data_IF_167490285550
#
_entry.id   IF_167490285550
#
_cell.length_a   1.000
_cell.length_b   1.000
_cell.length_c   1.000
_cell.angle_alpha   90.00
_cell.angle_beta   90.00
_cell.angle_gamma   90.00
#
_symmetry.space_group_name_H-M   'P 1'
#
loop_
_entity.id
_entity.type
_entity.pdbx_description
1 polymer ?
#
# COMPACT_ATOMS: atom_id res chain seq x y z
N UNK A 1 -21.45 1.69 15.09
CA UNK A 1 -20.58 1.98 16.04
C UNK A 1 -18.68 0.98 15.56
N UNK A 2 -18.45 1.71 14.18
CA UNK A 2 -17.21 0.73 13.98
C UNK A 2 -16.23 1.27 14.78
N UNK A 3 -15.32 0.15 15.18
CA UNK A 3 -14.04 0.59 15.62
C UNK A 3 -13.20 1.46 14.80
N UNK A 4 -12.67 2.11 15.12
CA UNK A 4 -11.53 2.28 14.27
C UNK A 4 -10.00 1.38 14.44
N UNK A 5 -10.06 0.67 13.42
CA UNK A 5 -8.84 -0.18 13.79
C UNK A 5 -8.09 1.29 12.47
N UNK A 6 -6.62 0.84 14.19
CA UNK A 6 -5.73 1.71 13.12
C UNK A 6 -5.23 1.47 11.66
N UNK A 7 -4.96 2.33 10.27
CA UNK A 7 -4.83 1.73 8.96
C UNK A 7 -5.96 1.31 8.17
N UNK A 8 -7.36 0.85 9.07
CA UNK A 8 -8.48 0.19 7.56
C UNK A 8 -9.21 1.71 7.37
N UNK A 9 -8.86 1.75 6.16
CA UNK A 9 -9.88 2.70 5.56
C UNK A 9 -11.32 2.04 4.60
N UNK A 10 -12.71 1.85 4.41
CA UNK A 10 -13.41 1.42 3.66
C UNK A 10 -13.41 2.42 2.44
N UNK A 11 -12.62 1.64 1.24
CA UNK A 11 -13.07 2.63 -0.06
C UNK A 11 -14.14 1.89 -1.05
N UNK A 12 -14.47 3.17 -1.74
CA UNK A 12 -16.10 2.64 -2.36
C UNK A 12 -15.18 1.77 -3.41
N UNK A 13 -15.73 0.95 -4.29
CA UNK A 13 -15.24 0.44 -5.71
C UNK A 13 -14.83 1.48 -6.71
N UNK A 14 -16.13 2.89 -6.62
CA UNK A 14 -15.69 3.80 -7.45
C UNK A 14 -14.83 4.96 -7.15
N UNK A 15 -14.48 5.05 -5.91
CA UNK A 15 -13.19 5.59 -5.73
C UNK A 15 -11.80 4.39 -6.11
N UNK A 16 -11.67 3.19 -5.72
CA UNK A 16 -10.92 2.60 -6.18
C UNK A 16 -10.13 2.42 -7.56
N UNK A 17 -11.67 2.65 -8.86
CA UNK A 17 -11.38 2.81 -9.87
C UNK A 17 -11.18 4.00 -10.53
N UNK A 18 -11.33 5.00 -9.94
CA UNK A 18 -10.66 6.32 -9.90
C UNK A 18 -9.21 6.39 -9.63
N UNK A 19 -8.90 6.28 -8.26
CA UNK A 19 -7.53 6.19 -7.97
C UNK A 19 -6.72 5.00 -7.98
N UNK A 20 -7.33 3.86 -8.59
CA UNK A 20 -6.50 2.49 -8.91
C UNK A 20 -6.39 1.96 -7.22
N UNK A 21 -6.02 0.83 -7.94
CA UNK A 21 -5.73 -0.54 -6.16
C UNK A 21 -5.03 -0.16 -5.82
N UNK A 22 -3.72 -0.07 -6.60
CA UNK A 22 -2.12 0.23 -5.72
C UNK A 22 -2.14 1.02 -4.76
N UNK A 23 -2.79 2.57 -5.88
CA UNK A 23 -2.73 3.64 -5.07
C UNK A 23 -3.86 4.06 -4.10
N UNK A 24 -4.97 3.37 -3.54
CA UNK A 24 -5.68 3.01 -3.03
C UNK A 24 -4.68 2.23 -1.59
N UNK A 25 -4.30 1.17 -1.77
CA UNK A 25 -3.28 0.27 -0.84
C UNK A 25 -2.45 1.12 0.31
N UNK A 26 -1.77 2.26 -0.86
CA UNK A 26 -0.72 3.18 -0.31
C UNK A 26 -1.48 4.63 0.45
N UNK A 27 -2.69 4.56 0.71
CA UNK A 27 -3.09 5.73 1.25
C UNK A 27 -3.01 5.41 2.59
N UNK A 28 -2.25 6.54 3.74
CA UNK A 28 -2.11 6.86 4.85
C UNK A 28 -2.17 7.96 5.40
N UNK A 29 -3.59 7.99 6.98
CA UNK A 29 -3.34 9.18 7.24
C UNK A 29 -2.37 9.96 7.67
N UNK A 30 -0.88 9.39 7.71
CA UNK A 30 0.14 10.40 8.12
C UNK A 30 0.39 11.91 7.38
N UNK A 31 0.96 12.63 8.04
CA UNK A 31 1.14 13.77 7.67
C UNK A 31 2.10 13.86 6.09
N UNK A 32 1.79 14.29 4.75
CA UNK A 32 2.19 14.51 4.18
C UNK A 32 4.31 14.53 4.47
N UNK A 33 4.73 15.09 5.19
CA UNK A 33 6.08 15.08 5.26
C UNK A 33 6.84 13.69 6.08
N UNK A 34 5.47 13.17 6.63
CA UNK A 34 6.12 11.85 6.60
C UNK A 34 5.56 10.57 5.78
N UNK A 35 4.68 10.78 4.64
CA UNK A 35 4.90 9.74 4.00
C UNK A 35 5.50 9.88 2.45
N UNK A 36 6.45 8.59 2.84
CA UNK A 36 7.61 8.41 1.42
C UNK A 36 6.66 7.70 0.02
N UNK A 37 5.47 7.98 0.33
CA UNK A 37 4.47 7.66 -1.17
C UNK A 37 3.36 8.98 -1.03
N UNK A 38 3.13 9.63 -2.04
CA UNK A 38 2.00 10.35 -2.08
C UNK A 38 0.75 10.13 -3.01
N UNK A 39 -0.37 9.41 -2.58
CA UNK A 39 -1.31 9.12 -3.53
C UNK A 39 -1.73 10.27 -4.26
N UNK A 40 -1.84 11.53 -3.71
CA UNK A 40 -2.42 12.68 -4.23
C UNK A 40 -1.70 12.86 -5.70
N UNK A 41 -0.59 13.07 -5.76
CA UNK A 41 0.11 12.96 -7.45
C UNK A 41 0.21 11.99 -8.13
N UNK A 42 0.01 10.68 -7.86
CA UNK A 42 -0.30 9.11 -8.40
C UNK A 42 -1.93 9.06 -9.28
N UNK A 43 -1.81 8.55 -10.61
CA UNK A 43 -2.97 8.21 -11.09
C UNK A 43 -3.29 6.61 -11.31
N UNK A 44 -4.39 6.23 -11.55
CA UNK A 44 -4.40 4.54 -11.42
C UNK A 44 -3.13 4.29 -12.26
N UNK A 45 -2.57 4.99 -13.78
CA UNK A 45 -1.80 4.30 -14.56
C UNK A 45 -0.49 4.30 -13.94
N UNK A 46 -0.37 5.57 -13.29
CA UNK A 46 1.30 5.70 -12.83
C UNK A 46 1.63 4.78 -11.46
N UNK A 47 0.49 4.60 -10.74
CA UNK A 47 0.72 3.70 -9.55
C UNK A 47 0.87 2.36 -9.96
N UNK A 48 0.03 2.02 -11.37
CA UNK A 48 0.13 0.39 -11.42
C UNK A 48 1.57 -0.06 -12.09
N UNK A 49 1.99 1.28 -13.02
CA UNK A 49 3.33 1.52 -14.04
C UNK A 49 4.08 1.02 -13.04
N UNK A 50 4.26 2.08 -11.70
CA UNK A 50 5.21 2.16 -11.11
C UNK A 50 5.80 0.72 -10.25
N UNK A 51 4.15 -0.17 -9.99
CA UNK A 51 3.93 -1.22 -8.87
C UNK A 51 4.56 -2.51 -10.15
N UNK A 52 4.41 -2.64 -11.47
CA UNK A 52 4.41 -3.37 -12.73
C UNK A 52 6.24 -3.25 -12.68
N UNK A 53 6.59 -2.56 -12.69
CA UNK A 53 8.02 -2.24 -12.97
C UNK A 53 8.55 -2.55 -11.47
N UNK A 54 8.29 -1.99 -10.08
CA UNK A 54 9.33 -2.64 -8.98
C UNK A 54 8.93 -4.45 -8.97
N UNK A 55 7.59 -5.29 -9.04
CA UNK A 55 7.29 -6.28 -9.23
C UNK A 55 7.06 -6.70 -10.94
N UNK A 56 8.35 -7.03 -11.63
CA UNK A 56 7.89 -7.47 -12.81
C UNK A 56 7.59 -8.86 -13.32
N UNK A 57 7.65 -9.53 -12.02
CA UNK A 57 7.00 -11.18 -12.37
C UNK A 57 5.53 -11.40 -11.46
N UNK A 58 5.54 -9.40 -11.11
CA UNK A 58 3.76 -9.65 -10.61
C UNK A 58 3.51 -9.81 -8.77
N UNK A 59 2.63 -8.97 -8.15
CA UNK A 59 2.00 -8.64 -6.81
C UNK A 59 1.61 -9.54 -6.51
N UNK A 60 1.32 -10.62 -6.32
CA UNK A 60 -0.08 -11.51 -5.94
C UNK A 60 -0.95 -11.56 -5.39
N UNK A 61 -2.04 -11.85 -4.75
CA UNK A 61 -2.98 -12.02 -4.08
C UNK A 61 -3.48 -13.24 -3.81
N UNK A 62 -2.93 -13.62 -2.31
CA UNK A 62 -3.36 -15.63 -2.18
C UNK A 62 -4.33 -15.09 -0.95
N UNK A 63 -5.48 -15.37 -1.44
CA UNK A 63 -6.94 -16.18 -0.32
C UNK A 63 -5.90 -17.26 0.68
N UNK A 64 -5.88 -17.16 1.70
CA UNK A 64 -5.54 -17.98 3.01
C UNK A 64 -6.55 -19.02 3.74
N UNK A 65 -7.87 -17.76 4.11
CA UNK A 65 -9.12 -18.71 4.54
C UNK A 65 -9.66 -17.53 3.85
N UNK A 66 -11.23 -18.35 4.19
CA UNK A 66 -12.64 -17.59 3.74
C UNK A 66 -13.40 -18.20 5.45
N UNK A 67 -13.98 -16.65 5.62
CA UNK A 67 -14.73 -17.25 6.57
C UNK A 67 -15.88 -17.24 6.85
N UNK A 68 -16.10 -16.37 6.18
CA UNK A 68 -17.64 -16.58 5.69
C UNK A 68 -17.92 -16.57 4.25
N UNK A 69 -19.35 -16.92 3.67
CA UNK A 69 -19.57 -16.48 1.95
C UNK A 69 -20.90 -15.35 2.04
N UNK A 70 -21.09 -15.10 0.69
CA UNK A 70 -22.53 -14.44 0.32
C UNK A 70 -23.56 -13.97 1.28
N UNK A 71 -24.24 -13.13 1.47
CA UNK A 71 -23.57 -11.95 1.00
C UNK A 71 -22.67 -10.96 1.60
N UNK A 72 -22.46 -11.68 2.43
CA UNK A 72 -20.79 -10.95 3.09
C UNK A 72 -19.85 -12.39 3.47
N UNK A 73 -18.80 -11.69 2.37
CA UNK A 73 -17.44 -12.45 2.32
C UNK A 73 -16.48 -11.89 2.32
N UNK A 74 -15.86 -12.57 4.13
CA UNK A 74 -14.60 -12.16 4.41
C UNK A 74 -13.97 -13.37 4.65
N UNK A 75 -12.45 -12.83 3.94
CA UNK A 75 -11.35 -13.92 4.16
C UNK A 75 -9.73 -13.10 4.45
N UNK A 76 -8.62 -13.52 5.07
CA UNK A 76 -7.70 -13.50 4.73
C UNK A 76 -7.24 -13.42 3.76
N UNK A 77 -6.49 -12.70 3.48
CA UNK A 77 -5.41 -13.12 2.41
C UNK A 77 -3.35 -12.20 2.94
N UNK A 78 -2.90 -13.02 2.09
CA UNK A 78 -1.36 -12.41 1.81
C UNK A 78 -1.33 -11.68 0.33
N UNK A 79 -0.87 -10.42 0.39
CA UNK A 79 -0.82 -10.03 -1.01
C UNK A 79 1.48 -9.81 -1.17
N UNK A 80 2.13 -10.38 -2.19
CA UNK A 80 3.26 -10.28 -2.06
C UNK A 80 4.02 -10.22 -3.63
N UNK A 81 5.11 -10.28 -3.46
CA UNK A 81 6.29 -9.86 -4.81
C UNK A 81 7.88 -9.96 -4.28
N UNK A 82 8.74 -10.19 -5.63
CA UNK A 82 9.80 -9.82 -5.36
C UNK A 82 10.07 -8.58 -6.04
N UNK A 83 10.69 -7.86 -5.10
CA UNK A 83 11.13 -6.44 -5.59
C UNK A 83 12.43 -6.07 -6.10
N UNK A 84 11.66 -6.61 -7.74
CA UNK A 84 12.95 -6.53 -8.94
C UNK A 84 13.56 -5.55 -9.26
N UNK A 85 12.64 -4.23 -9.07
CA UNK A 85 12.81 -2.96 -10.01
C UNK A 85 12.41 -2.19 -8.77
N UNK A 86 13.58 -0.76 -9.37
CA UNK A 86 13.27 0.36 -8.71
C UNK A 86 11.56 0.92 -8.25
N UNK A 87 11.26 1.17 -7.29
CA UNK A 87 10.15 2.17 -6.79
C UNK A 87 10.89 3.25 -5.71
N UNK A 88 9.85 4.55 -6.41
CA UNK A 88 10.11 6.17 -6.12
C UNK A 88 11.17 6.54 -5.59
N UNK A 89 12.47 5.98 -6.32
CA UNK A 89 14.01 6.50 -6.09
C UNK A 89 14.49 5.99 -5.26
N UNK A 90 14.11 4.57 -4.76
CA UNK A 90 14.89 3.47 -4.19
C UNK A 90 15.09 1.90 -5.14
N UNK A 91 16.32 1.62 -4.83
CA UNK A 91 16.58 0.03 -5.16
C UNK A 91 16.36 -0.60 -5.65
N UNK A 92 16.13 -1.56 -6.00
CA UNK A 92 15.28 -2.54 -6.11
C UNK A 92 16.34 -3.61 -4.71
N UNK A 93 15.64 -4.32 -4.48
CA UNK A 93 16.21 -5.11 -2.79
C UNK A 93 15.87 -6.56 -3.48
N UNK A 94 15.62 -7.12 -4.33
CA UNK A 94 15.49 -8.69 -4.79
C UNK A 94 14.53 -9.37 -3.20
N UNK A 95 14.50 -8.77 -2.45
CA UNK A 95 13.69 -9.92 -1.37
C UNK A 95 12.39 -9.57 -1.72
N UNK A 96 11.35 -10.18 -1.27
CA UNK A 96 10.23 -10.41 -0.97
C UNK A 96 9.42 -9.68 0.46
N UNK A 97 8.56 -8.59 -0.54
CA UNK A 97 7.44 -7.80 -0.03
C UNK A 97 5.96 -8.64 0.04
N UNK A 98 5.64 -8.32 1.33
CA UNK A 98 4.35 -9.08 1.71
C UNK A 98 3.85 -7.93 2.97
N UNK A 99 2.47 -8.04 2.49
CA UNK A 99 1.43 -7.82 3.26
C UNK A 99 0.85 -9.07 4.13
N UNK A 100 0.00 -8.88 4.74
CA UNK A 100 -1.34 -9.90 5.29
C UNK A 100 -2.36 -8.95 5.98
N UNK A 101 -3.98 -9.18 5.54
CA UNK A 101 -5.12 -8.44 5.51
C UNK A 101 -5.99 -9.04 5.70
N UNK A 102 -7.05 -8.67 6.46
CA UNK A 102 -8.36 -9.29 6.03
C UNK A 102 -9.43 -8.64 4.91
N UNK A 103 -10.25 -9.16 4.23
CA UNK A 103 -10.92 -8.28 3.23
C UNK A 103 -12.41 -8.44 3.91
N UNK A 104 -13.23 -7.77 3.50
CA UNK A 104 -14.98 -8.09 3.93
C UNK A 104 -15.38 -7.40 2.47
N UNK A 105 -15.89 -8.29 1.83
CA UNK A 105 -16.93 -8.02 0.30
C UNK A 105 -18.19 -8.11 0.41
N UNK A 106 -18.88 -7.14 0.37
CA UNK A 106 -20.54 -7.49 0.21
C UNK A 106 -20.87 -7.28 -1.31
N UNK A 107 -21.95 -8.59 -1.60
CA UNK A 107 -22.19 -8.50 -2.94
C UNK A 107 -23.76 -8.32 -3.06
N UNK A 108 -24.44 -8.36 -4.07
CA UNK A 108 -26.09 -8.54 -4.47
C UNK A 108 -26.49 -9.79 -4.80
N UNK A 109 -27.57 -10.02 -5.07
CA UNK A 109 -28.25 -10.68 -5.52
C UNK A 109 -27.03 -11.85 -6.82
N UNK A 110 -26.57 -10.61 -7.86
CA UNK A 110 -26.15 -11.00 -9.22
C UNK A 110 -24.73 -11.40 -8.86
N UNK A 111 -24.01 -11.50 -7.57
CA UNK A 111 -22.93 -11.06 -7.52
C UNK A 111 -21.93 -10.47 -7.79
N UNK A 112 -22.26 -9.33 -7.74
CA UNK A 112 -22.01 -7.97 -7.97
C UNK A 112 -21.23 -7.10 -6.59
N UNK A 113 -19.65 -7.04 -6.84
CA UNK A 113 -19.60 -6.28 -5.52
C UNK A 113 -19.80 -5.32 -5.33
N UNK A 114 -21.24 -4.90 -4.15
CA UNK A 114 -21.61 -3.75 -3.62
C UNK A 114 -20.35 -2.72 -2.63
N UNK A 115 -19.31 -3.35 -1.96
CA UNK A 115 -19.17 -3.04 -1.02
C UNK A 115 -17.54 -3.23 -0.99
N UNK A 116 -16.35 -3.29 -0.75
CA UNK A 116 -15.12 -3.59 -0.11
C UNK A 116 -14.36 -2.49 0.59
N UNK A 117 -13.82 -3.32 1.64
CA UNK A 117 -13.12 -3.17 2.86
C UNK A 117 -11.15 -3.73 2.59
N UNK A 118 -10.71 -3.53 3.32
CA UNK A 118 -9.21 -4.06 3.47
C UNK A 118 -8.83 -3.49 5.03
N UNK A 119 -8.85 -4.29 5.48
CA UNK A 119 -7.63 -4.16 6.80
C UNK A 119 -6.69 -4.90 6.73
N UNK A 120 -5.32 -4.22 6.79
CA UNK A 120 -3.61 -4.65 6.70
C UNK A 120 -3.14 -3.52 7.18
N UNK A 121 -2.10 -3.43 7.29
CA UNK A 121 -0.64 -2.70 7.95
C UNK A 121 -0.19 -2.20 6.85
N UNK A 122 -0.63 -0.89 6.58
CA UNK A 122 -0.03 0.13 5.31
C UNK A 122 1.58 -0.15 5.86
N UNK A 123 2.42 0.12 6.51
CA UNK A 123 3.10 0.51 7.11
C UNK A 123 3.93 -0.68 7.23
N UNK A 124 4.33 -1.81 7.26
CA UNK A 124 4.63 -2.95 6.71
C UNK A 124 4.71 -2.93 5.07
N UNK A 125 3.87 -2.38 4.26
CA UNK A 125 3.88 -2.85 3.04
C UNK A 125 4.86 -1.66 2.81
N UNK A 126 5.04 -0.44 3.37
CA UNK A 126 5.81 0.65 2.67
C UNK A 126 7.09 0.21 3.23
N UNK A 127 7.53 -0.16 4.44
CA UNK A 127 8.63 -0.55 4.76
C UNK A 127 9.26 -1.38 4.06
N UNK A 128 8.96 -2.61 3.67
CA UNK A 128 9.20 -3.62 2.55
C UNK A 128 9.36 -2.60 1.09
N UNK A 129 8.98 -1.58 0.74
CA UNK A 129 8.80 -0.65 -0.41
C UNK A 129 9.99 -0.01 -0.42
N UNK A 130 10.47 0.73 0.63
CA UNK A 130 11.18 1.68 0.85
C UNK A 130 12.81 1.01 1.27
N UNK A 131 12.93 -0.18 1.68
CA UNK A 131 13.68 -0.71 2.06
C UNK A 131 15.24 -0.66 1.34
N UNK A 132 15.19 -0.40 0.21
CA UNK A 132 16.73 -0.30 -0.63
C UNK A 132 17.17 0.91 -0.81
N UNK A 133 18.15 0.84 -0.84
CA UNK A 133 18.88 2.10 -0.21
C UNK A 133 18.60 3.99 -1.53
N UNK A 134 17.89 5.12 -1.29
CA UNK A 134 17.74 5.96 -2.51
C UNK A 134 18.94 6.49 -3.31
N UNK A 135 18.47 6.33 -4.59
CA UNK A 135 19.31 6.56 -6.22
C UNK A 135 19.74 7.95 -6.19
N UNK A 136 20.79 7.99 -6.60
CA UNK A 136 21.77 9.51 -6.63
C UNK A 136 20.71 10.24 -7.27
N UNK A 137 20.27 9.95 -8.56
CA UNK A 137 20.09 10.58 -9.74
C UNK A 137 18.10 10.99 -9.03
N UNK A 138 17.89 10.36 -7.86
CA UNK A 138 16.67 11.25 -7.29
C UNK A 138 17.01 12.09 -6.45
N UNK A 139 18.15 12.46 -5.61
CA UNK A 139 18.55 13.66 -4.57
C UNK A 139 18.80 14.37 -5.30
N UNK A 140 18.65 14.56 -6.63
CA UNK A 140 19.14 16.14 -7.68
C UNK A 140 17.65 16.58 -8.00
N UNK A 141 16.71 16.03 -7.37
CA UNK A 141 15.20 16.91 -7.24
C UNK A 141 14.30 17.24 -6.12
N UNK A 142 15.04 16.56 -4.95
CA UNK A 142 14.23 16.99 -4.04
C UNK A 142 14.79 17.91 -3.11
N UNK A 143 14.58 19.23 -3.45
CA UNK A 143 15.45 20.36 -2.44
C UNK A 143 15.52 19.99 -0.59
N UNK A 144 16.74 20.45 -0.31
CA UNK A 144 16.96 20.45 0.95
C UNK A 144 15.80 19.98 2.59
N UNK A 145 15.22 19.47 2.46
CA UNK A 145 14.46 19.81 3.84
C UNK A 145 14.91 19.24 4.61
N UNK A 146 15.21 20.32 5.46
CA UNK A 146 15.91 20.66 6.75
C UNK A 146 16.17 19.12 7.91
N UNK A 147 17.50 18.88 8.66
CA UNK A 147 17.82 18.16 9.04
C UNK A 147 16.60 17.38 10.03
N UNK A 148 16.44 16.81 10.32
CA UNK A 148 14.85 16.34 10.79
C UNK A 148 16.10 16.25 12.88
N UNK A 149 16.54 17.07 13.18
CA UNK A 149 17.03 16.22 14.76
C UNK A 149 15.91 16.23 15.66
N UNK A 150 16.30 14.57 15.44
CA UNK A 150 15.04 14.19 16.51
C UNK A 150 15.40 14.75 18.11
N UNK A 151 14.54 15.04 18.83
CA UNK A 151 14.47 15.88 19.55
C UNK A 151 14.24 14.31 20.86
N UNK A 152 14.74 13.70 20.85
CA UNK A 152 14.30 12.12 21.91
C UNK A 152 16.06 11.41 22.29
N UNK A 153 16.94 12.01 21.43
CA UNK A 153 18.28 11.25 21.38
C UNK A 153 19.05 12.54 22.07
N UNK A 154 18.61 12.23 23.90
CA UNK A 154 19.84 12.76 24.62
C UNK A 154 21.00 11.56 24.70
N UNK A 155 22.26 12.71 24.44
CA UNK A 155 23.42 11.52 24.25
C UNK A 155 23.49 11.01 26.17
N UNK A 156 23.98 9.99 26.24
CA UNK A 156 24.57 9.52 27.75
C UNK A 156 25.76 9.30 27.82
#
# INVERSE_FOLDING_TARGET
NGWPIAGGRAISLEEVAKVGGYNAFLQSSLPDRLCAYDPSTETSESSHHAFGTAFPHGFALEILRVFSGPPVVAYKFRHWGYMEGPLKGHAPTGERVELYGVSIVEVDESMRIEKLEFIYDAAELLAGLLKGPVLKEFESHTSPKSSLHCPFLKEV
#
